data_IF_714593932431
#
_entry.id   IF_714593932431
#
_cell.length_a   1.000
_cell.length_b   1.000
_cell.length_c   1.000
_cell.angle_alpha   90.00
_cell.angle_beta   90.00
_cell.angle_gamma   90.00
#
_symmetry.space_group_name_H-M   'P 1'
#
loop_
_entity.id
_entity.type
_entity.pdbx_description
1 polymer ?
#
# COMPACT_ATOMS: atom_id res chain seq x y z
N UNK A 1 7.23 4.00 -7.45
CA UNK A 1 8.65 3.14 -7.01
C UNK A 1 8.21 1.15 -6.94
N UNK A 2 9.53 0.80 -7.69
CA UNK A 2 9.42 -0.62 -7.99
C UNK A 2 10.46 -1.55 -6.85
N UNK A 3 10.30 -2.51 -6.82
CA UNK A 3 11.21 -3.34 -6.03
C UNK A 3 10.83 -4.78 -5.64
N UNK A 4 12.02 -5.82 -5.92
CA UNK A 4 12.08 -6.77 -5.59
C UNK A 4 11.57 -7.68 -4.52
N UNK A 5 10.79 -8.25 -4.31
CA UNK A 5 10.46 -8.93 -2.70
C UNK A 5 11.54 -9.99 -2.24
N UNK A 6 11.35 -10.96 -1.33
CA UNK A 6 11.94 -12.31 -0.92
C UNK A 6 11.58 -13.27 -1.98
N UNK A 7 10.40 -13.13 -2.49
CA UNK A 7 9.47 -14.51 -3.20
C UNK A 7 10.44 -14.43 -4.42
N UNK A 8 11.39 -13.67 -4.73
CA UNK A 8 11.87 -12.79 -6.26
C UNK A 8 10.65 -12.11 -7.28
N UNK A 9 9.09 -12.11 -6.50
CA UNK A 9 8.17 -10.86 -7.41
C UNK A 9 8.66 -9.73 -7.62
N UNK A 10 8.31 -9.04 -8.02
CA UNK A 10 8.46 -7.58 -8.69
C UNK A 10 6.65 -7.09 -7.99
N UNK A 11 7.08 -6.16 -7.40
CA UNK A 11 6.27 -5.23 -6.56
C UNK A 11 6.60 -3.09 -7.07
N UNK A 12 5.01 -2.70 -6.81
CA UNK A 12 5.20 -1.49 -6.96
C UNK A 12 4.26 -0.86 -5.92
N UNK A 13 4.68 0.38 -5.27
CA UNK A 13 4.22 1.37 -4.73
C UNK A 13 3.83 2.38 -5.56
N UNK A 14 2.55 2.75 -6.19
CA UNK A 14 2.21 4.44 -6.75
C UNK A 14 1.32 5.09 -5.97
N UNK A 15 0.84 6.21 -6.43
CA UNK A 15 0.04 7.19 -6.00
C UNK A 15 -1.16 7.14 -6.77
N UNK A 16 -2.21 6.77 -6.16
CA UNK A 16 -3.37 6.46 -7.26
C UNK A 16 -5.09 7.63 -6.09
N UNK A 17 -5.58 8.22 -6.91
CA UNK A 17 -6.42 9.19 -6.20
C UNK A 17 -5.69 9.75 -5.12
N UNK A 18 -4.23 9.98 -4.84
CA UNK A 18 -4.17 10.80 -4.02
C UNK A 18 -3.52 9.59 -2.68
N UNK A 19 -3.71 8.52 -2.79
CA UNK A 19 -3.15 7.16 -1.64
C UNK A 19 -2.34 6.56 -2.32
N UNK A 20 -1.42 6.63 -1.76
CA UNK A 20 0.04 4.99 -1.95
C UNK A 20 -1.10 4.02 -2.08
N UNK A 21 -0.71 2.82 -2.68
CA UNK A 21 -1.04 1.99 -2.88
C UNK A 21 -0.12 0.96 -3.35
N UNK A 22 -0.06 -0.34 -2.74
CA UNK A 22 1.32 -1.29 -3.03
C UNK A 22 0.51 -2.38 -4.20
N UNK A 23 0.85 -3.03 -5.51
CA UNK A 23 0.30 -4.08 -6.51
C UNK A 23 1.55 -4.73 -6.63
N UNK A 24 1.10 -6.07 -6.71
CA UNK A 24 2.09 -7.14 -7.64
C UNK A 24 2.23 -6.27 -8.81
N UNK A 25 3.69 -6.40 -9.39
CA UNK A 25 3.97 -5.62 -10.49
C UNK A 25 4.01 -6.57 -11.77
N UNK A 26 2.52 -7.12 -11.84
CA UNK A 26 2.57 -8.02 -12.89
C UNK A 26 0.65 -7.95 -13.67
N UNK A 27 0.19 -8.13 -14.23
CA UNK A 27 -0.66 -8.14 -15.46
C UNK A 27 -2.00 -8.19 -14.52
N UNK A 28 -1.79 -8.96 -13.48
CA UNK A 28 -3.41 -9.09 -12.39
C UNK A 28 -3.29 -8.21 -12.02
N UNK A 29 -2.88 -6.33 -11.83
CA UNK A 29 -2.71 -5.82 -11.06
C UNK A 29 -3.36 -6.33 -9.47
N UNK A 30 -3.18 -6.82 -9.27
CA UNK A 30 -3.66 -7.35 -7.29
C UNK A 30 -3.15 -6.78 -6.22
N UNK A 31 -3.96 -5.79 -5.66
CA UNK A 31 -3.73 -5.09 -4.16
C UNK A 31 -3.57 -5.43 -3.28
N UNK A 32 -2.17 -4.80 -2.69
CA UNK A 32 -1.52 -6.01 -1.34
C UNK A 32 -1.94 -4.70 -0.15
N UNK A 33 -1.46 -3.40 -0.45
CA UNK A 33 -1.82 -2.22 0.47
C UNK A 33 -2.31 -1.22 -0.20
N UNK A 34 -2.85 -0.21 0.87
CA UNK A 34 -3.16 0.92 0.80
C UNK A 34 -3.32 2.09 1.94
N UNK A 35 -2.33 3.09 1.94
CA UNK A 35 -2.70 3.95 2.95
C UNK A 35 -3.86 5.15 2.78
N UNK A 36 -4.39 4.59 3.87
CA UNK A 36 -5.74 5.49 3.85
C UNK A 36 -5.58 7.01 4.59
N UNK A 37 -5.51 7.83 3.77
CA UNK A 37 -5.03 9.14 4.81
C UNK A 37 -6.48 9.45 5.76
N UNK A 38 -5.85 10.11 6.67
CA UNK A 38 -6.80 11.00 7.72
C UNK A 38 -8.09 11.75 7.10
N UNK A 39 -9.16 11.73 7.94
CA UNK A 39 -10.02 12.67 7.57
C UNK A 39 -10.69 13.60 8.57
N UNK A 40 -10.70 14.80 8.44
CA UNK A 40 -11.56 15.56 9.08
C UNK A 40 -12.90 15.82 9.60
N UNK A 41 -13.43 14.92 8.96
CA UNK A 41 -15.20 14.98 9.38
C UNK A 41 -16.05 16.12 8.44
N UNK A 42 -15.65 16.82 7.47
CA UNK A 42 -16.00 18.14 7.02
C UNK A 42 -17.15 17.21 5.74
N UNK A 43 -16.64 16.36 4.64
CA UNK A 43 -17.03 16.08 3.92
C UNK A 43 -17.70 14.79 4.21
N UNK A 44 -16.70 13.55 5.02
CA UNK A 44 -17.21 12.51 5.40
C UNK A 44 -16.70 11.85 6.34
N UNK A 45 -17.11 10.51 7.21
CA UNK A 45 -17.02 10.58 8.78
C UNK A 45 -15.79 11.07 9.00
N UNK A 46 -15.15 11.70 10.02
CA UNK A 46 -13.43 11.39 10.58
C UNK A 46 -13.26 9.78 10.69
N UNK A 47 -12.09 10.13 10.30
CA UNK A 47 -11.35 9.04 10.45
C UNK A 47 -9.52 9.35 10.72
N UNK A 48 -8.97 8.07 11.60
CA UNK A 48 -7.62 8.34 11.66
C UNK A 48 -6.66 7.49 10.54
N UNK A 49 -5.56 7.97 10.00
CA UNK A 49 -4.94 7.52 9.00
C UNK A 49 -4.77 6.30 9.23
N UNK A 50 -4.79 5.22 8.25
CA UNK A 50 -4.54 3.99 8.25
C UNK A 50 -3.54 3.50 7.22
N UNK A 51 -3.14 2.31 7.60
CA UNK A 51 -2.37 1.46 6.23
C UNK A 51 -3.08 0.25 6.51
N UNK A 52 -4.15 -0.10 5.27
CA UNK A 52 -4.50 -1.12 5.30
C UNK A 52 -3.93 -2.15 4.17
N UNK A 53 -3.85 -3.53 4.80
CA UNK A 53 -3.30 -4.29 4.31
C UNK A 53 -4.47 -5.55 3.84
N UNK A 54 -4.76 -6.00 2.33
CA UNK A 54 -5.46 -6.66 1.86
C UNK A 54 -5.17 -8.18 2.09
N UNK A 55 -6.06 -9.33 1.92
CA UNK A 55 -5.84 -10.41 2.54
C UNK A 55 -4.37 -11.31 0.91
N UNK A 56 -4.35 -10.64 0.56
CA UNK A 56 -3.25 -11.00 -0.49
C UNK A 56 -1.85 -10.42 -0.02
N UNK A 57 -1.45 -9.58 1.02
CA UNK A 57 -0.34 -9.26 1.19
C UNK A 57 -0.52 -9.60 2.51
N UNK A 58 -1.17 -10.23 3.46
CA UNK A 58 -1.09 -11.04 4.69
C UNK A 58 0.39 -11.56 5.07
N UNK A 59 1.05 -12.66 4.05
CA UNK A 59 2.28 -13.24 4.17
C UNK A 59 3.77 -12.46 3.92
N UNK A 60 2.88 -10.98 3.85
CA UNK A 60 4.26 -10.46 3.52
C UNK A 60 4.51 -9.15 4.85
N UNK A 61 3.29 -8.81 5.61
CA UNK A 61 3.14 -7.36 6.20
C UNK A 61 4.23 -6.84 6.67
N UNK A 62 5.16 -7.56 7.38
CA UNK A 62 6.32 -6.55 7.36
C UNK A 62 7.08 -5.95 6.43
N UNK A 63 7.53 -6.80 4.89
CA UNK A 63 7.90 -6.07 3.36
C UNK A 63 6.87 -4.78 3.60
N UNK A 64 5.39 -5.11 3.70
CA UNK A 64 4.57 -4.13 3.51
C UNK A 64 4.81 -2.80 4.15
N UNK A 65 5.05 -2.64 5.67
CA UNK A 65 5.33 -1.93 6.49
C UNK A 65 6.94 -1.32 5.79
N UNK A 66 7.51 -2.02 6.13
CA UNK A 66 9.05 -1.72 5.61
C UNK A 66 9.17 -0.70 4.37
N UNK A 67 8.72 -1.05 3.47
CA UNK A 67 8.79 -0.49 2.47
C UNK A 67 7.47 0.39 1.93
N UNK A 68 6.60 0.81 3.18
CA UNK A 68 5.77 1.54 3.00
C UNK A 68 6.70 2.73 3.62
N UNK A 69 7.85 2.73 4.37
CA UNK A 69 8.22 3.66 5.46
C UNK A 69 9.31 4.39 4.38
N UNK A 70 9.98 3.62 3.53
CA UNK A 70 11.08 3.81 2.36
C UNK A 70 10.63 4.48 1.41
N UNK A 71 9.01 4.11 1.16
CA UNK A 71 8.96 5.04 -0.10
C UNK A 71 7.86 6.13 0.19
N UNK A 72 7.31 7.26 1.48
CA UNK A 72 7.51 8.11 1.96
C UNK A 72 8.61 8.93 2.24
N UNK A 73 9.80 8.25 2.69
CA UNK A 73 11.10 9.47 2.51
C UNK A 73 11.48 9.74 1.23
#
# INVERSE_FOLDING_TARGET
WEFTGPDNRSYKWQFFLCSPMLFVNDNTHTLLARFCRAKVGIVSRPRRSSLEIHPAGLHMVDWIVLTFVTFWR
#
